data_IF_917470471855
#
_entry.id   IF_917470471855
#
_cell.length_a   1.000
_cell.length_b   1.000
_cell.length_c   1.000
_cell.angle_alpha   90.00
_cell.angle_beta   90.00
_cell.angle_gamma   90.00
#
_symmetry.space_group_name_H-M   'P 1'
#
loop_
_entity.id
_entity.type
_entity.pdbx_description
1 polymer ?
#
# COMPACT_ATOMS: atom_id res chain seq x y z
N UNK A 1 -3.87 11.63 14.78
CA UNK A 1 -4.74 10.04 14.72
C UNK A 1 -4.15 9.26 13.32
N UNK A 2 -4.02 7.91 13.38
CA UNK A 2 -3.30 6.88 12.69
C UNK A 2 -4.23 6.94 11.28
N UNK A 3 -3.94 7.32 10.23
CA UNK A 3 -4.67 7.28 8.80
C UNK A 3 -4.79 6.22 8.42
N UNK A 4 -6.05 5.21 8.88
CA UNK A 4 -5.94 4.22 8.21
C UNK A 4 -6.59 4.17 6.42
N UNK A 5 -6.09 3.19 6.06
CA UNK A 5 -6.07 3.38 4.16
C UNK A 5 -6.57 1.84 3.92
N UNK A 6 -7.10 1.69 3.03
CA UNK A 6 -6.73 0.07 2.00
C UNK A 6 -6.32 0.30 0.90
N UNK A 7 -5.41 -0.71 0.39
CA UNK A 7 -4.83 -1.08 -0.67
C UNK A 7 -5.81 -1.56 -1.52
N UNK A 8 -6.06 -0.34 -2.71
CA UNK A 8 -7.06 -0.51 -4.04
C UNK A 8 -6.93 -2.23 -4.58
N UNK A 9 -7.90 -2.80 -4.63
CA UNK A 9 -7.86 -4.74 -5.04
C UNK A 9 -7.70 -4.36 -6.77
N UNK A 10 -6.84 -3.30 -7.17
CA UNK A 10 -6.44 -3.36 -8.44
C UNK A 10 -5.62 -4.37 -9.08
N UNK A 11 -6.26 -4.95 -10.89
CA UNK A 11 -4.56 -5.67 -11.20
C UNK A 11 -4.81 -5.12 -12.56
N UNK A 12 -4.29 -3.74 -12.64
CA UNK A 12 -4.47 -3.18 -14.25
C UNK A 12 -3.24 -3.74 -14.86
N UNK A 13 -2.82 -3.95 -16.20
CA UNK A 13 -1.80 -4.25 -17.45
C UNK A 13 -0.60 -3.63 -16.44
N UNK A 14 0.55 -4.20 -16.97
CA UNK A 14 1.96 -3.70 -17.13
C UNK A 14 2.86 -3.18 -15.70
N UNK A 15 3.35 -2.43 -15.53
CA UNK A 15 4.40 -2.73 -14.26
C UNK A 15 3.44 -1.68 -13.34
N UNK A 16 3.55 -2.67 -12.13
CA UNK A 16 3.43 -2.00 -10.82
C UNK A 16 4.20 -2.17 -9.68
N UNK A 17 4.32 -1.70 -8.82
CA UNK A 17 5.09 -2.06 -7.52
C UNK A 17 3.96 -2.32 -6.73
N UNK A 18 3.22 -2.15 -6.18
CA UNK A 18 2.31 -2.41 -5.19
C UNK A 18 1.85 -3.99 -5.45
N UNK A 19 2.37 -4.33 -4.40
CA UNK A 19 2.53 -6.24 -4.05
C UNK A 19 1.05 -6.84 -4.22
N UNK A 20 1.16 -7.68 -4.42
CA UNK A 20 -0.30 -8.30 -4.87
C UNK A 20 -0.80 -9.34 -3.69
N UNK A 21 -0.40 -8.82 -2.75
CA UNK A 21 -0.80 -9.75 -1.22
C UNK A 21 -1.13 -8.92 -0.49
N UNK A 22 -0.84 -7.63 -0.31
CA UNK A 22 -1.65 -6.31 0.14
C UNK A 22 -2.74 -5.87 -0.38
N UNK A 23 -2.87 -6.16 -1.96
CA UNK A 23 -4.29 -5.71 -2.11
C UNK A 23 -5.35 -5.91 -1.58
N UNK A 24 -6.53 -5.14 -1.93
CA UNK A 24 -7.40 -5.54 -0.61
C UNK A 24 -7.22 -4.80 0.58
N UNK A 25 -6.07 -5.07 1.38
CA UNK A 25 -5.38 -5.29 2.84
C UNK A 25 -6.20 -3.95 3.29
N UNK A 26 -6.64 -3.66 4.55
CA UNK A 26 -6.07 -2.29 5.47
C UNK A 26 -5.05 -2.74 6.30
N UNK A 27 -4.14 -1.38 6.34
CA UNK A 27 -3.11 -0.66 6.79
C UNK A 27 -3.37 0.52 7.60
N UNK A 28 -2.32 0.94 8.33
CA UNK A 28 -2.40 2.35 8.36
C UNK A 28 -0.99 3.28 8.33
N UNK A 29 -0.81 4.19 7.86
CA UNK A 29 -0.16 5.16 7.50
C UNK A 29 1.28 5.51 8.71
N UNK A 30 2.33 4.73 8.79
CA UNK A 30 3.31 5.04 9.88
C UNK A 30 3.70 6.34 9.34
N UNK A 31 4.43 6.97 8.19
CA UNK A 31 4.28 7.92 7.67
C UNK A 31 4.19 8.36 5.82
N UNK A 32 4.23 9.93 5.78
CA UNK A 32 4.84 9.95 4.48
C UNK A 32 6.04 10.15 4.28
N UNK A 33 6.54 9.85 3.09
CA UNK A 33 8.25 10.17 3.02
C UNK A 33 8.32 11.05 1.61
N UNK A 34 7.44 12.06 1.29
CA UNK A 34 7.21 12.48 0.27
C UNK A 34 6.86 12.07 -0.93
N UNK A 35 7.16 13.14 -1.88
CA UNK A 35 6.43 12.72 -3.67
C UNK A 35 7.95 11.96 -4.49
N UNK A 36 8.08 11.39 -5.31
CA UNK A 36 8.53 10.46 -6.12
C UNK A 36 7.84 10.30 -7.47
N UNK A 37 8.36 10.12 -8.79
CA UNK A 37 7.77 9.71 -9.93
C UNK A 37 7.39 8.42 -10.06
N UNK A 38 6.02 8.34 -10.83
CA UNK A 38 5.46 7.27 -10.61
C UNK A 38 6.04 6.03 -11.42
N UNK A 39 6.26 4.95 -11.01
CA UNK A 39 7.16 3.94 -11.49
C UNK A 39 6.55 3.58 -12.49
N UNK A 40 5.06 3.36 -12.40
CA UNK A 40 4.17 2.63 -13.34
C UNK A 40 4.38 3.34 -15.17
N UNK A 41 4.60 4.96 -14.89
CA UNK A 41 5.00 5.68 -15.97
C UNK A 41 6.64 5.65 -16.22
N UNK A 42 7.42 5.29 -15.67
CA UNK A 42 8.79 5.41 -15.11
C UNK A 42 9.35 4.33 -15.99
N UNK A 43 8.48 3.08 -15.94
CA UNK A 43 8.92 1.62 -17.04
C UNK A 43 9.23 1.55 -18.44
N UNK A 44 8.14 2.27 -18.42
CA UNK A 44 8.28 2.86 -20.12
C UNK A 44 8.93 3.97 -20.41
N UNK A 45 10.08 4.46 -19.79
CA UNK A 45 10.49 6.06 -20.03
C UNK A 45 9.45 7.19 -20.35
N UNK A 46 8.33 7.33 -19.89
CA UNK A 46 6.83 8.15 -20.27
C UNK A 46 7.62 9.43 -19.13
N UNK A 47 6.96 10.62 -19.28
CA UNK A 47 6.95 11.54 -18.57
C UNK A 47 5.87 11.05 -16.87
N UNK A 48 6.75 10.90 -16.15
CA UNK A 48 6.40 10.53 -14.48
C UNK A 48 5.91 11.70 -13.89
N UNK A 49 5.12 11.81 -13.36
CA UNK A 49 4.47 12.64 -12.43
C UNK A 49 4.65 12.53 -10.74
N UNK A 50 5.58 12.85 -10.34
CA UNK A 50 5.77 12.94 -8.99
C UNK A 50 4.45 12.85 -8.02
N UNK A 51 4.05 11.61 -7.66
CA UNK A 51 3.23 11.40 -6.48
C UNK A 51 3.06 10.98 -5.41
N UNK A 52 2.49 11.26 -4.14
CA UNK A 52 3.06 10.99 -2.92
C UNK A 52 3.15 9.36 -2.47
N UNK A 53 3.87 9.59 -1.46
CA UNK A 53 4.49 8.41 -1.14
C UNK A 53 4.35 7.75 0.29
N UNK A 54 3.77 6.66 0.86
CA UNK A 54 3.39 6.09 2.24
C UNK A 54 4.14 5.01 2.91
N UNK A 55 4.72 5.20 3.47
CA UNK A 55 4.95 3.72 4.50
C UNK A 55 3.52 3.53 5.06
N UNK A 56 3.13 2.34 4.81
CA UNK A 56 2.29 1.81 5.46
C UNK A 56 2.11 0.39 6.10
N UNK A 57 1.81 0.15 7.39
CA UNK A 57 1.92 -0.81 8.57
C UNK A 57 1.02 -1.45 8.32
N UNK A 58 0.70 -2.86 8.32
CA UNK A 58 -0.21 -4.22 7.79
C UNK A 58 0.31 -5.41 9.02
N UNK A 59 -0.61 -5.71 9.86
CA UNK A 59 -0.79 -6.42 10.90
C UNK A 59 -0.30 -8.03 10.06
N UNK A 60 0.49 -8.87 10.40
CA UNK A 60 0.79 -10.01 9.59
C UNK A 60 -1.02 -10.90 9.88
N UNK A 61 -1.11 -11.03 10.81
CA UNK A 61 -2.75 -11.37 10.66
C UNK A 61 -3.77 -10.96 9.79
N UNK A 62 -3.80 -10.12 9.26
CA UNK A 62 -4.79 -9.17 8.67
C UNK A 62 -4.10 -9.77 7.15
N UNK A 63 -2.93 -9.93 6.74
CA UNK A 63 -2.60 -10.13 5.17
C UNK A 63 -2.74 -11.40 4.72
N UNK A 64 -2.66 -12.32 6.05
CA UNK A 64 -2.27 -13.92 6.07
C UNK A 64 -3.08 -14.69 6.92
N UNK A 65 -4.51 -14.06 7.51
CA UNK A 65 -4.94 -15.10 8.53
C UNK A 65 -4.65 -15.37 10.04
N UNK A 66 -5.38 -15.28 10.77
CA UNK A 66 -4.93 -15.61 12.42
C UNK A 66 -4.12 -16.76 12.33
N UNK A 67 -4.11 -17.47 11.70
CA UNK A 67 -3.29 -18.70 12.02
C UNK A 67 -1.35 -18.48 11.18
N UNK A 68 -1.49 -17.61 10.77
CA UNK A 68 -0.26 -17.03 10.59
C UNK A 68 0.86 -17.43 11.08
N UNK A 69 2.48 -17.53 11.36
CA UNK A 69 3.34 -17.50 12.57
C UNK A 69 3.24 -16.23 13.06
N UNK A 70 3.26 -15.92 13.87
CA UNK A 70 3.38 -14.43 14.91
C UNK A 70 2.18 -13.46 14.22
N UNK A 71 0.90 -13.53 14.05
CA UNK A 71 -0.18 -13.04 13.96
C UNK A 71 0.18 -11.26 13.84
N UNK A 72 0.42 -10.84 15.43
CA UNK A 72 0.78 -9.61 15.72
C UNK A 72 2.35 -8.79 14.96
N UNK A 73 2.88 -9.80 14.78
CA UNK A 73 3.77 -9.44 13.55
C UNK A 73 3.60 -7.99 12.57
N UNK A 74 4.52 -6.95 12.23
CA UNK A 74 4.26 -6.25 11.21
C UNK A 74 4.98 -6.09 9.96
N UNK A 75 4.44 -5.80 8.67
CA UNK A 75 4.96 -5.43 7.56
C UNK A 75 4.71 -4.39 6.92
N UNK A 76 5.88 -3.52 6.91
CA UNK A 76 5.77 -2.37 6.59
C UNK A 76 6.54 -2.30 4.54
N UNK A 77 5.08 -1.71 3.59
CA UNK A 77 5.79 -1.88 2.72
C UNK A 77 5.16 0.29 1.92
N UNK A 78 5.77 0.39 1.29
CA UNK A 78 6.22 1.65 0.54
C UNK A 78 4.99 1.73 -0.60
N UNK A 79 3.65 2.19 -0.56
CA UNK A 79 3.13 2.44 -1.08
C UNK A 79 2.61 3.77 -2.13
N UNK A 80 2.54 3.83 -3.09
CA UNK A 80 2.13 5.68 -3.53
C UNK A 80 0.38 5.79 -3.14
N UNK A 81 0.36 7.27 -2.77
CA UNK A 81 -0.97 7.15 -2.64
C UNK A 81 -2.76 6.85 -3.99
N UNK A 82 -1.93 7.07 -4.90
CA UNK A 82 -3.02 6.87 -6.03
C UNK A 82 -3.07 5.10 -6.03
N UNK A 83 -2.99 4.28 -4.94
CA UNK A 83 -3.08 2.77 -4.59
C UNK A 83 -3.69 2.84 -3.27
N UNK A 84 -4.21 3.89 -2.42
CA UNK A 84 -4.46 3.68 -1.24
C UNK A 84 -6.06 4.34 -1.10
N UNK A 85 -6.93 4.37 -0.76
CA UNK A 85 -8.56 4.62 -0.30
C UNK A 85 -8.50 4.61 1.38
N UNK A 86 -9.03 5.61 1.56
CA UNK A 86 -9.58 5.35 3.17
C UNK A 86 -9.98 4.60 3.38
N UNK A 87 -9.84 3.72 4.78
CA UNK A 87 -10.46 2.59 5.34
C UNK A 87 -11.12 3.03 6.32
N UNK A 88 -12.48 3.31 6.02
CA UNK A 88 -12.99 2.98 7.49
C UNK A 88 -12.65 2.01 8.44
N UNK A 89 -13.25 2.50 10.07
CA UNK A 89 -12.78 2.01 11.10
C UNK A 89 -14.08 1.05 10.91
N UNK A 90 -14.09 -0.52 9.87
CA UNK A 90 -15.46 -1.13 10.41
C UNK A 90 -15.87 -1.54 11.19
N UNK A 91 -17.31 -1.23 11.85
CA UNK A 91 -17.55 -1.48 12.98
C UNK A 91 -17.19 -2.56 13.88
#
# INVERSE_FOLDING_TARGET
MMQKVRVKPLMPPGHVRTPHYLRGKAGVIERSLGAFPNPEDLAYGHDAPALPLHRVRFRMGDIWGPDTPNPDDTLDAEIYDHWLEPADDAP
#
